data_IF_859357904347
#
_entry.id   IF_859357904347
#
_cell.length_a   1.000
_cell.length_b   1.000
_cell.length_c   1.000
_cell.angle_alpha   90.00
_cell.angle_beta   90.00
_cell.angle_gamma   90.00
#
_symmetry.space_group_name_H-M   'P 1'
#
loop_
_entity.id
_entity.type
_entity.pdbx_description
1 polymer ?
#
# COMPACT_ATOMS: atom_id res chain seq x y z
N UNK A 1 45.72 40.48 -20.75
CA UNK A 1 45.75 39.27 -20.27
C UNK A 1 44.32 39.19 -19.83
N UNK A 2 42.49 39.50 -20.25
CA UNK A 2 41.87 39.15 -20.05
C UNK A 2 40.73 38.77 -20.77
N UNK A 3 41.18 38.05 -21.28
CA UNK A 3 39.98 36.95 -22.75
C UNK A 3 39.94 35.53 -22.35
N UNK A 4 40.56 34.95 -21.48
CA UNK A 4 40.18 33.36 -21.31
C UNK A 4 39.96 32.81 -19.86
N UNK A 5 39.61 34.00 -18.98
CA UNK A 5 38.67 33.24 -17.70
C UNK A 5 37.19 33.43 -18.25
N UNK A 6 37.42 34.70 -18.89
CA UNK A 6 35.64 34.45 -19.26
C UNK A 6 34.77 34.10 -20.16
N UNK A 7 36.16 33.49 -21.25
CA UNK A 7 35.54 32.10 -22.35
C UNK A 7 35.04 30.87 -21.66
N UNK A 8 35.95 30.50 -20.63
CA UNK A 8 35.62 29.53 -19.37
C UNK A 8 34.35 29.09 -18.52
N UNK A 9 34.36 30.15 -18.12
CA UNK A 9 32.90 31.08 -17.32
C UNK A 9 31.75 30.17 -18.17
N UNK A 10 31.89 31.19 -19.29
CA UNK A 10 30.49 31.29 -20.55
C UNK A 10 30.14 29.84 -20.94
N UNK A 11 31.41 28.86 -21.10
CA UNK A 11 31.05 27.81 -21.61
C UNK A 11 30.82 26.68 -20.95
N UNK A 12 31.50 26.76 -19.81
CA UNK A 12 30.75 26.01 -18.42
C UNK A 12 29.58 26.65 -18.26
N UNK A 13 28.53 27.97 -18.21
CA UNK A 13 27.37 28.05 -18.25
C UNK A 13 26.40 27.62 -19.03
N UNK A 14 26.93 27.51 -20.36
CA UNK A 14 26.40 27.42 -21.37
C UNK A 14 26.11 25.64 -21.56
N UNK A 15 27.14 24.72 -21.12
CA UNK A 15 27.10 23.25 -20.81
C UNK A 15 26.11 23.09 -19.87
N UNK A 16 26.29 23.88 -18.67
CA UNK A 16 25.13 23.44 -17.76
C UNK A 16 23.87 24.15 -17.88
N UNK A 17 23.33 24.95 -18.42
CA UNK A 17 22.02 25.55 -18.96
C UNK A 17 21.82 24.54 -20.50
N UNK A 18 22.40 23.93 -21.07
CA UNK A 18 22.13 22.65 -22.63
C UNK A 18 21.74 21.34 -21.99
N UNK A 19 23.15 20.94 -21.17
CA UNK A 19 22.73 19.29 -20.55
C UNK A 19 22.06 19.17 -19.50
N UNK A 20 21.90 20.70 -18.12
CA UNK A 20 21.09 20.56 -17.50
C UNK A 20 19.74 20.18 -17.85
N UNK A 21 18.99 20.59 -18.66
CA UNK A 21 17.54 20.89 -19.09
C UNK A 21 17.46 19.73 -19.72
N UNK A 22 18.58 18.97 -20.36
CA UNK A 22 18.35 17.57 -21.10
C UNK A 22 18.35 16.39 -21.11
N UNK A 23 19.45 16.63 -19.36
CA UNK A 23 19.35 15.57 -18.30
C UNK A 23 17.98 15.44 -17.52
N UNK A 24 16.95 16.69 -17.29
CA UNK A 24 16.12 16.93 -16.48
C UNK A 24 14.82 15.96 -17.55
N UNK A 25 14.79 16.39 -18.80
CA UNK A 25 14.28 16.23 -20.01
C UNK A 25 13.97 14.70 -20.23
N UNK A 26 15.37 14.21 -20.25
CA UNK A 26 15.30 12.86 -20.24
C UNK A 26 15.08 12.19 -18.91
N UNK A 27 14.81 12.80 -18.15
CA UNK A 27 14.66 12.05 -16.76
C UNK A 27 13.24 11.77 -16.77
N UNK A 28 12.55 12.98 -17.47
CA UNK A 28 11.28 13.09 -17.11
C UNK A 28 10.13 12.38 -18.25
N UNK A 29 11.35 12.18 -19.37
CA UNK A 29 10.63 11.36 -20.52
C UNK A 29 10.74 10.07 -19.82
N UNK A 30 11.95 9.43 -19.42
CA UNK A 30 11.82 8.21 -18.98
C UNK A 30 10.25 7.45 -17.67
N UNK A 31 9.50 8.66 -17.68
CA UNK A 31 8.62 8.83 -16.64
C UNK A 31 9.10 9.47 -15.08
N UNK A 32 8.33 10.47 -14.84
CA UNK A 32 8.58 11.17 -13.50
C UNK A 32 10.42 10.16 -12.94
N UNK A 33 11.24 11.57 -11.83
CA UNK A 33 12.26 10.43 -11.60
C UNK A 33 11.92 9.73 -10.86
N UNK A 34 12.31 8.59 -10.55
CA UNK A 34 12.13 7.92 -9.07
C UNK A 34 13.14 8.33 -7.97
N UNK A 35 14.05 8.88 -8.01
CA UNK A 35 14.36 10.04 -7.21
C UNK A 35 13.79 10.80 -6.31
N UNK A 36 12.39 11.76 -6.64
CA UNK A 36 11.81 12.55 -5.79
C UNK A 36 10.93 11.42 -5.04
N UNK A 37 10.51 10.28 -5.82
CA UNK A 37 9.50 9.42 -5.06
C UNK A 37 10.70 8.74 -3.83
N UNK A 38 11.72 8.18 -4.35
CA UNK A 38 12.96 7.87 -3.33
C UNK A 38 13.10 8.08 -2.19
N UNK A 39 13.56 9.87 -2.37
CA UNK A 39 13.50 10.96 -1.44
C UNK A 39 12.60 11.26 -0.57
N UNK A 40 11.67 11.00 -0.86
CA UNK A 40 10.50 11.84 -0.30
C UNK A 40 10.08 10.35 0.78
N UNK A 41 10.16 9.00 0.04
CA UNK A 41 9.92 7.41 0.82
C UNK A 41 10.35 7.50 2.28
N UNK A 42 12.25 7.92 1.48
CA UNK A 42 13.22 7.86 2.46
C UNK A 42 13.03 8.41 3.27
N UNK A 43 12.71 10.08 3.21
CA UNK A 43 12.55 11.21 4.30
C UNK A 43 11.39 10.66 5.36
N UNK A 44 9.98 10.32 5.30
CA UNK A 44 8.86 9.87 5.49
C UNK A 44 9.36 8.49 6.58
N UNK A 45 10.10 7.23 6.40
CA UNK A 45 10.58 6.46 6.77
C UNK A 45 11.83 6.57 7.65
N UNK A 46 12.63 7.79 7.78
CA UNK A 46 13.46 8.27 8.80
C UNK A 46 12.65 9.07 9.91
N UNK A 47 11.59 9.86 9.24
CA UNK A 47 11.09 10.53 10.70
C UNK A 47 10.35 10.03 11.24
N UNK A 48 9.74 8.55 10.56
CA UNK A 48 8.70 7.84 11.22
C UNK A 48 9.99 6.75 12.74
N UNK A 49 11.12 6.35 12.45
CA UNK A 49 11.80 5.95 12.85
C UNK A 49 12.46 6.10 13.84
N UNK A 50 12.90 7.65 13.43
CA UNK A 50 13.39 8.73 14.82
C UNK A 50 12.67 8.59 16.25
N UNK A 51 11.00 8.47 15.81
CA UNK A 51 10.02 9.21 16.68
C UNK A 51 9.58 7.22 17.20
N UNK A 52 9.75 6.09 16.26
CA UNK A 52 9.36 4.79 17.12
C UNK A 52 10.42 4.11 17.21
N UNK A 53 11.76 3.94 16.71
CA UNK A 53 12.82 3.09 16.98
C UNK A 53 13.93 4.31 16.55
N UNK A 54 13.95 4.76 17.94
CA UNK A 54 15.31 6.22 17.86
C UNK A 54 16.42 5.69 17.85
N UNK A 55 16.99 4.07 18.13
CA UNK A 55 18.23 3.33 18.52
C UNK A 55 18.33 2.97 16.42
N UNK A 56 17.28 2.51 15.63
CA UNK A 56 18.01 2.71 13.94
C UNK A 56 18.25 3.68 13.47
N UNK A 57 19.61 2.92 12.57
CA UNK A 57 20.30 3.74 11.79
C UNK A 57 19.93 3.27 10.37
N UNK A 58 19.99 4.63 9.62
CA UNK A 58 19.07 4.15 8.03
C UNK A 58 20.89 4.09 7.58
N UNK A 59 20.56 2.94 6.08
CA UNK A 59 22.00 2.26 5.55
C UNK A 59 21.93 3.29 4.46
N UNK A 60 21.29 4.05 4.49
CA UNK A 60 20.91 4.89 2.88
C UNK A 60 20.58 6.24 2.92
N UNK A 61 21.04 7.23 2.03
CA UNK A 61 19.89 8.77 2.05
C UNK A 61 18.32 8.27 1.28
N UNK A 62 18.60 7.43 0.40
CA UNK A 62 17.66 7.29 -0.64
C UNK A 62 17.01 5.91 -0.20
N UNK A 63 15.32 5.64 -0.75
CA UNK A 63 14.58 4.87 -0.67
C UNK A 63 14.89 3.74 -1.73
N UNK A 64 15.04 2.28 -1.62
CA UNK A 64 14.89 1.63 -2.99
C UNK A 64 12.90 1.61 -3.36
N UNK A 65 12.78 1.31 -5.00
CA UNK A 65 11.69 1.03 -5.23
C UNK A 65 11.48 0.03 -5.52
N UNK A 66 10.58 -1.36 -5.22
CA UNK A 66 10.25 -2.57 -5.15
C UNK A 66 8.86 -2.79 -6.26
N UNK A 67 9.63 -3.06 -7.81
CA UNK A 67 8.74 -3.12 -8.69
C UNK A 67 7.95 -4.27 -8.91
N UNK A 68 7.82 -5.31 -7.95
CA UNK A 68 7.30 -6.41 -8.04
C UNK A 68 6.39 -6.17 -7.23
N UNK A 69 6.67 -5.90 -5.62
CA UNK A 69 5.10 -5.58 -4.64
C UNK A 69 4.91 -4.21 -5.01
N UNK A 70 5.53 -3.18 -5.56
CA UNK A 70 4.86 -1.90 -5.65
C UNK A 70 5.32 -1.27 -4.62
N UNK A 71 5.90 -0.35 -4.71
CA UNK A 71 6.05 0.57 -2.95
C UNK A 71 7.73 1.01 -2.88
N UNK A 72 8.08 1.83 -2.03
CA UNK A 72 9.32 2.20 -1.52
C UNK A 72 9.85 1.42 -0.30
N UNK A 73 10.92 0.89 0.53
CA UNK A 73 11.44 0.48 1.44
C UNK A 73 12.92 0.80 1.07
N UNK A 74 12.95 1.07 3.08
CA UNK A 74 14.46 1.35 3.38
C UNK A 74 14.99 0.83 4.46
N UNK A 75 16.33 0.13 4.54
CA UNK A 75 16.96 -0.87 5.41
C UNK A 75 17.60 0.01 6.43
N UNK A 76 17.42 -0.51 8.00
CA UNK A 76 17.87 0.41 8.84
C UNK A 76 18.70 -0.91 9.68
N UNK A 77 19.84 -0.47 10.43
CA UNK A 77 20.57 -1.20 11.20
C UNK A 77 20.40 -1.11 12.75
N UNK A 78 20.34 -1.93 13.40
CA UNK A 78 20.05 -1.96 14.99
C UNK A 78 20.70 -3.20 15.56
N UNK A 79 22.00 -2.15 16.42
CA UNK A 79 22.88 -2.79 16.87
C UNK A 79 24.17 -4.27 16.51
N UNK A 80 23.62 -3.94 14.65
CA UNK A 80 24.09 -4.59 13.37
C UNK A 80 23.31 -5.69 13.03
N UNK A 81 21.81 -5.78 13.51
CA UNK A 81 20.69 -6.47 13.19
C UNK A 81 20.09 -5.65 11.83
N UNK A 82 20.01 -6.32 10.37
CA UNK A 82 19.04 -5.38 9.42
C UNK A 82 17.87 -5.72 9.56
N UNK A 83 17.06 -4.11 9.63
CA UNK A 83 15.80 -4.38 9.53
C UNK A 83 15.44 -3.59 8.43
N UNK A 84 14.19 -3.34 8.04
CA UNK A 84 13.54 -2.49 6.84
C UNK A 84 12.13 -2.03 7.19
N UNK A 85 12.25 -0.69 6.50
CA UNK A 85 10.33 -0.36 6.67
C UNK A 85 9.86 -0.10 5.13
N UNK A 86 8.72 -0.33 5.15
CA UNK A 86 8.11 -0.28 3.76
C UNK A 86 7.41 1.27 3.69
N UNK A 87 7.19 1.80 2.53
CA UNK A 87 6.23 3.12 2.31
C UNK A 87 5.59 3.20 1.09
N UNK A 88 4.45 3.30 0.92
CA UNK A 88 3.37 3.58 0.08
C UNK A 88 1.98 4.01 0.46
N UNK A 89 1.08 4.64 -0.49
CA UNK A 89 0.13 5.03 0.17
C UNK A 89 -0.30 6.01 1.17
N UNK A 90 1.33 6.86 0.99
CA UNK A 90 1.41 8.23 2.29
C UNK A 90 1.74 6.94 3.44
N UNK A 91 1.44 6.28 3.95
CA UNK A 91 1.70 5.61 4.94
C UNK A 91 2.89 4.48 5.26
N UNK A 92 3.85 4.27 6.21
CA UNK A 92 5.39 3.32 6.63
C UNK A 92 4.34 1.75 7.32
N UNK A 93 5.15 0.92 6.22
CA UNK A 93 5.00 -0.35 6.57
C UNK A 93 6.27 -0.72 7.98
N UNK A 94 5.60 -1.05 9.12
CA UNK A 94 6.57 -1.52 10.17
C UNK A 94 5.71 -2.82 10.28
N UNK A 95 6.29 -4.08 9.95
CA UNK A 95 6.12 -5.38 9.94
C UNK A 95 6.63 -5.97 11.65
N UNK A 96 7.47 -5.48 12.12
CA UNK A 96 6.78 -5.83 13.70
C UNK A 96 6.23 -5.41 14.65
N UNK A 97 6.14 -3.54 14.59
CA UNK A 97 4.38 -3.01 15.00
C UNK A 97 3.41 -3.79 14.28
N UNK A 98 3.26 -4.26 13.47
CA UNK A 98 2.22 -4.61 12.53
C UNK A 98 1.36 -5.98 13.23
N UNK A 99 2.61 -6.79 13.41
CA UNK A 99 2.63 -8.35 14.06
C UNK A 99 2.13 -8.31 15.36
N UNK A 100 2.89 -7.29 16.08
CA UNK A 100 2.84 -7.28 17.39
C UNK A 100 1.36 -6.48 17.88
N UNK A 101 0.86 -5.98 17.36
CA UNK A 101 -0.44 -5.56 17.05
C UNK A 101 -1.62 -6.48 16.90
N UNK A 102 -1.48 -7.12 15.82
CA UNK A 102 -2.03 -8.38 15.19
C UNK A 102 -2.12 -9.23 16.24
N UNK A 103 -1.10 -9.67 17.31
CA UNK A 103 -0.87 -10.49 18.18
C UNK A 103 -1.58 -9.74 19.43
N UNK A 104 -2.07 -8.66 19.41
CA UNK A 104 -2.27 -7.90 20.64
C UNK A 104 -3.49 -7.93 20.48
N UNK A 105 -4.28 -7.61 19.34
CA UNK A 105 -5.69 -7.88 19.41
C UNK A 105 -6.18 -9.12 18.72
N UNK A 106 -5.59 -10.18 18.68
CA UNK A 106 -5.94 -11.43 18.31
C UNK A 106 -6.85 -11.40 17.15
N UNK A 107 -6.11 -10.95 16.35
CA UNK A 107 -6.88 -11.23 14.52
C UNK A 107 -6.80 -12.32 14.05
N UNK A 108 -5.57 -13.16 14.26
CA UNK A 108 -5.58 -14.41 13.51
C UNK A 108 -6.79 -15.48 13.89
N UNK A 109 -6.62 -15.41 15.44
CA UNK A 109 -7.55 -16.17 15.90
C UNK A 109 -9.42 -15.62 15.78
N UNK A 110 -9.32 -14.45 15.62
CA UNK A 110 -11.19 -13.85 15.15
C UNK A 110 -11.07 -14.51 14.30
N UNK A 111 -10.12 -14.66 12.61
CA UNK A 111 -10.34 -14.29 11.63
C UNK A 111 -10.39 -16.04 11.59
N UNK A 112 -9.92 -16.51 12.08
CA UNK A 112 -10.07 -18.32 12.06
C UNK A 112 -11.42 -18.50 12.46
N UNK A 113 -11.91 -18.30 13.96
CA UNK A 113 -13.02 -18.66 14.46
C UNK A 113 -14.16 -17.95 14.00
N UNK A 114 -14.29 -16.93 13.06
CA UNK A 114 -15.62 -16.75 12.50
C UNK A 114 -15.47 -17.04 11.10
N UNK A 115 -14.98 -18.03 10.50
CA UNK A 115 -15.34 -18.30 9.42
C UNK A 115 -14.67 -17.58 8.58
N UNK A 116 -13.91 -16.35 8.88
CA UNK A 116 -13.36 -15.02 7.63
C UNK A 116 -11.97 -15.94 7.02
N UNK A 117 -11.58 -17.14 7.54
CA UNK A 117 -10.52 -18.00 6.72
C UNK A 117 -11.28 -19.06 6.22
N UNK A 118 -11.19 -19.27 4.95
CA UNK A 118 -11.52 -20.78 4.64
C UNK A 118 -11.15 -21.07 3.51
N UNK A 119 -10.23 -21.81 3.20
CA UNK A 119 -9.60 -21.86 2.51
C UNK A 119 -9.82 -22.45 0.83
N UNK A 120 -9.67 -21.78 -0.32
CA UNK A 120 -10.03 -21.60 -0.93
C UNK A 120 -11.31 -21.05 -1.45
N UNK A 121 -11.90 -20.43 -0.77
CA UNK A 121 -13.15 -19.76 -0.72
C UNK A 121 -13.43 -18.19 -0.22
N UNK A 122 -13.06 -18.20 1.07
CA UNK A 122 -12.80 -16.67 1.61
C UNK A 122 -11.52 -16.36 2.22
N UNK A 123 -10.73 -15.46 1.84
CA UNK A 123 -9.10 -15.34 2.67
C UNK A 123 -9.70 -13.94 3.02
N UNK A 124 -9.94 -13.37 4.49
CA UNK A 124 -9.29 -12.55 5.06
C UNK A 124 -8.02 -11.93 5.11
N UNK A 125 -7.83 -10.56 4.87
CA UNK A 125 -6.62 -10.30 5.15
C UNK A 125 -6.29 -8.92 5.86
N UNK A 126 -6.19 -8.98 7.07
CA UNK A 126 -5.80 -7.58 8.05
C UNK A 126 -4.59 -7.16 7.92
N UNK A 127 -4.18 -5.37 7.90
CA UNK A 127 -2.54 -4.98 7.99
C UNK A 127 -3.03 -3.82 8.52
N UNK A 128 -2.11 -3.00 9.42
CA UNK A 128 -1.94 -2.15 9.75
C UNK A 128 -0.42 -1.34 9.22
N UNK A 129 -0.90 0.05 8.74
CA UNK A 129 0.49 1.08 8.43
C UNK A 129 0.58 2.31 9.76
N UNK A 130 1.26 2.94 8.87
CA UNK A 130 1.35 4.39 10.04
C UNK A 130 1.84 5.38 9.27
N UNK A 131 0.96 6.36 9.91
CA UNK A 131 1.54 7.92 9.26
C UNK A 131 2.86 8.38 9.75
N UNK A 132 3.85 8.80 9.28
CA UNK A 132 5.09 9.31 10.20
C UNK A 132 4.60 10.74 10.40
N UNK A 133 3.77 11.06 10.46
CA UNK A 133 3.15 12.50 10.91
C UNK A 133 2.49 11.90 12.50
N UNK A 134 1.37 10.67 12.44
CA UNK A 134 0.78 10.15 13.82
C UNK A 134 1.28 8.93 13.72
N UNK A 135 2.44 8.75 13.97
CA UNK A 135 2.91 7.09 14.38
C UNK A 135 2.39 6.33 15.73
N UNK A 136 1.54 7.07 16.60
CA UNK A 136 1.00 6.37 17.87
C UNK A 136 -0.45 5.42 17.55
N UNK A 137 -0.86 5.96 15.82
CA UNK A 137 -2.62 5.87 16.00
C UNK A 137 -1.90 4.69 14.76
N UNK A 138 -2.66 3.46 14.49
CA UNK A 138 -2.60 2.66 13.55
C UNK A 138 -3.53 2.95 12.15
N UNK A 139 -3.19 2.79 10.91
CA UNK A 139 -3.96 2.83 9.90
C UNK A 139 -4.25 1.57 9.61
N UNK A 140 -5.84 1.01 10.16
CA UNK A 140 -5.85 -0.54 9.72
C UNK A 140 -6.63 -0.48 8.44
N UNK A 141 -6.28 -1.40 7.56
CA UNK A 141 -6.46 -1.80 6.34
C UNK A 141 -7.29 -3.75 6.37
N UNK A 142 -8.08 -3.87 6.09
CA UNK A 142 -8.91 -4.98 5.85
C UNK A 142 -9.03 -5.25 3.81
N UNK A 143 -9.16 -6.61 3.93
CA UNK A 143 -9.09 -6.79 2.44
C UNK A 143 -9.50 -8.47 2.25
N UNK A 144 -10.78 -8.62 2.03
CA UNK A 144 -11.80 -9.96 1.96
C UNK A 144 -11.99 -10.29 0.66
N UNK A 145 -11.32 -11.41 -0.15
CA UNK A 145 -11.09 -11.88 -0.96
C UNK A 145 -11.77 -13.07 -1.08
N UNK A 146 -12.52 -13.46 -1.92
CA UNK A 146 -14.07 -14.66 -2.04
C UNK A 146 -14.32 -14.82 -3.20
N UNK A 147 -14.44 -16.50 -3.31
CA UNK A 147 -14.65 -16.98 -4.54
C UNK A 147 -16.20 -17.60 -5.23
N UNK A 148 -16.17 -17.51 -6.25
CA UNK A 148 -17.41 -18.11 -7.33
C UNK A 148 -17.01 -19.82 -7.05
N UNK A 149 -17.69 -20.63 -7.56
CA UNK A 149 -17.69 -21.60 -8.07
C UNK A 149 -17.02 -22.31 -9.74
N UNK A 150 -16.67 -22.68 -9.67
CA UNK A 150 -16.22 -22.76 -11.04
C UNK A 150 -17.33 -23.50 -12.25
N UNK A 151 -18.26 -24.65 -11.40
CA UNK A 151 -19.14 -24.95 -12.06
C UNK A 151 -20.74 -24.48 -11.66
N UNK A 152 -20.28 -22.89 -11.22
CA UNK A 152 -21.71 -21.95 -11.29
C UNK A 152 -21.31 -20.90 -12.63
N UNK A 153 -22.67 -20.41 -12.60
CA UNK A 153 -23.04 -19.08 -13.71
C UNK A 153 -21.99 -17.90 -12.80
N UNK A 154 -21.54 -17.44 -13.82
CA UNK A 154 -20.89 -16.22 -13.41
C UNK A 154 -22.31 -15.49 -13.11
N UNK A 155 -22.12 -14.75 -12.09
CA UNK A 155 -23.74 -13.88 -11.60
C UNK A 155 -23.36 -12.63 -12.48
N UNK A 156 -24.46 -11.47 -12.70
CA UNK A 156 -24.23 -10.52 -13.11
C UNK A 156 -23.51 -9.58 -11.89
N UNK A 157 -23.57 -8.55 -12.33
CA UNK A 157 -23.25 -7.46 -11.67
C UNK A 157 -24.08 -7.06 -9.99
N UNK A 158 -25.44 -6.88 -10.38
CA UNK A 158 -26.42 -6.64 -9.37
C UNK A 158 -26.15 -8.01 -8.31
N UNK A 159 -26.04 -9.50 -8.47
CA UNK A 159 -25.68 -10.04 -7.52
C UNK A 159 -24.37 -10.21 -7.03
N UNK A 160 -23.43 -10.01 -8.10
CA UNK A 160 -22.41 -10.17 -7.52
C UNK A 160 -21.91 -8.75 -6.49
N UNK A 161 -22.60 -7.95 -6.54
CA UNK A 161 -22.60 -6.53 -5.37
C UNK A 161 -23.55 -7.00 -4.40
N UNK A 162 -24.48 -7.90 -4.49
CA UNK A 162 -24.83 -8.52 -2.79
C UNK A 162 -24.48 -9.61 -2.09
N UNK A 163 -23.32 -10.37 -2.99
CA UNK A 163 -22.49 -10.92 -2.23
C UNK A 163 -21.50 -10.14 -1.88
N UNK A 164 -21.24 -9.51 -2.70
CA UNK A 164 -19.85 -9.13 -2.11
C UNK A 164 -20.02 -8.03 -0.94
N UNK A 165 -21.51 -7.46 -0.77
CA UNK A 165 -22.07 -6.72 0.28
C UNK A 165 -21.96 -7.72 1.84
N UNK A 166 -22.34 -8.43 1.69
CA UNK A 166 -22.76 -9.83 2.72
C UNK A 166 -21.27 -10.14 3.30
N UNK A 167 -20.42 -10.44 2.03
CA UNK A 167 -18.69 -10.79 2.87
C UNK A 167 -18.37 -9.67 3.32
N UNK A 168 -18.43 -8.41 3.35
CA UNK A 168 -17.93 -7.25 3.70
C UNK A 168 -18.45 -6.95 5.05
N UNK A 169 -19.89 -7.47 5.04
CA UNK A 169 -20.59 -6.28 6.23
C UNK A 169 -20.53 -7.76 7.33
N UNK A 170 -20.19 -9.07 7.05
CA UNK A 170 -19.69 -10.26 8.14
C UNK A 170 -18.31 -9.55 8.44
N UNK A 171 -17.31 -9.38 7.48
CA UNK A 171 -16.38 -9.38 8.40
C UNK A 171 -15.73 -7.88 8.56
N UNK A 172 -16.35 -6.77 8.67
CA UNK A 172 -16.41 -5.96 8.99
C UNK A 172 -17.06 -5.85 10.41
N UNK A 173 -18.21 -6.14 10.33
CA UNK A 173 -18.63 -6.48 11.90
C UNK A 173 -18.08 -7.43 13.24
N UNK A 174 -17.24 -8.24 12.37
CA UNK A 174 -16.36 -9.29 13.40
C UNK A 174 -15.36 -8.57 14.10
N UNK A 175 -14.45 -7.22 12.62
CA UNK A 175 -13.17 -6.98 12.75
C UNK A 175 -13.06 -5.61 13.92
N UNK A 176 -14.22 -4.79 13.30
CA UNK A 176 -14.35 -3.56 13.98
C UNK A 176 -14.89 -3.98 15.64
N UNK A 177 -15.07 -4.50 15.85
CA UNK A 177 -15.53 -5.16 17.26
C UNK A 177 -14.01 -5.00 18.28
N UNK A 178 -13.09 -4.77 17.23
CA UNK A 178 -11.40 -5.41 18.06
C UNK A 178 -11.02 -3.92 17.56
N UNK A 179 -10.52 -3.17 16.30
CA UNK A 179 -10.17 -2.46 16.12
C UNK A 179 -10.48 -1.32 14.93
N UNK A 180 -10.47 0.20 15.06
CA UNK A 180 -10.88 1.16 13.99
C UNK A 180 -10.63 0.44 12.93
N UNK A 181 -11.16 0.50 11.56
CA UNK A 181 -10.84 0.11 10.58
C UNK A 181 -10.98 1.20 9.39
N UNK A 182 -9.94 1.58 8.96
CA UNK A 182 -10.04 3.14 8.58
C UNK A 182 -9.50 2.75 6.77
N UNK A 183 -9.54 1.56 6.20
CA UNK A 183 -10.07 0.95 4.77
C UNK A 183 -10.01 0.00 4.64
N UNK A 184 -11.19 -0.40 3.62
CA UNK A 184 -12.24 -1.62 3.72
C UNK A 184 -12.07 -1.60 1.90
N UNK A 185 -11.35 -3.14 1.83
CA UNK A 185 -11.63 -3.82 0.25
C UNK A 185 -12.49 -5.26 0.26
N UNK A 186 -13.39 -5.38 -0.69
CA UNK A 186 -13.73 -6.82 -1.20
C UNK A 186 -13.66 -6.59 -2.39
N UNK A 187 -13.39 -8.11 -2.74
CA UNK A 187 -12.89 -8.62 -4.05
C UNK A 187 -13.54 -10.08 -4.19
N UNK A 188 -14.19 -10.14 -5.61
CA UNK A 188 -14.45 -11.24 -5.88
C UNK A 188 -13.72 -12.01 -6.99
N UNK A 189 -13.50 -13.52 -7.06
CA UNK A 189 -13.38 -13.99 -8.19
C UNK A 189 -14.24 -14.98 -8.40
N UNK A 190 -14.40 -15.48 -9.57
CA UNK A 190 -15.07 -16.43 -10.97
C UNK A 190 -13.99 -17.52 -10.98
N UNK A 191 -14.19 -18.51 -10.38
CA UNK A 191 -13.05 -19.12 -11.07
C UNK A 191 -13.13 -19.58 -12.16
N UNK A 192 -11.77 -20.02 -12.96
CA UNK A 192 -12.05 -20.45 -14.33
C UNK A 192 -11.89 -18.95 -15.70
N UNK A 193 -11.90 -18.21 -14.81
CA UNK A 193 -12.32 -16.64 -15.58
C UNK A 193 -10.84 -15.97 -15.46
N UNK A 194 -9.93 -16.09 -16.47
CA UNK A 194 -8.74 -15.15 -16.43
C UNK A 194 -9.11 -13.82 -16.89
N UNK A 195 -8.20 -12.86 -16.56
CA UNK A 195 -8.13 -11.44 -16.56
C UNK A 195 -7.46 -11.09 -17.83
N UNK A 196 -7.19 -10.08 -18.05
CA UNK A 196 -6.60 -9.64 -20.23
C UNK A 196 -4.90 -10.50 -19.89
N UNK A 197 -4.39 -10.17 -18.88
CA UNK A 197 -3.25 -10.40 -18.86
C UNK A 197 -2.79 -12.01 -18.21
N UNK A 198 -3.59 -12.69 -18.25
CA UNK A 198 -3.57 -14.63 -17.93
C UNK A 198 -3.62 -14.61 -16.38
N UNK A 199 -3.81 -13.55 -16.04
CA UNK A 199 -3.89 -13.26 -14.58
C UNK A 199 -5.54 -13.97 -13.64
N UNK A 200 -5.65 -14.02 -12.40
CA UNK A 200 -7.07 -14.38 -11.91
C UNK A 200 -8.14 -12.72 -12.21
N UNK A 201 -9.15 -12.93 -12.84
CA UNK A 201 -9.88 -11.47 -13.17
C UNK A 201 -10.50 -11.38 -11.61
N UNK A 202 -10.40 -10.28 -10.71
CA UNK A 202 -11.18 -9.62 -9.53
C UNK A 202 -11.61 -8.56 -10.16
N UNK A 203 -13.05 -8.43 -9.45
CA UNK A 203 -13.66 -7.62 -9.59
C UNK A 203 -13.82 -6.86 -7.95
N UNK A 204 -13.53 -5.54 -7.66
CA UNK A 204 -12.92 -5.20 -6.63
C UNK A 204 -13.61 -3.90 -5.97
N UNK A 205 -14.40 -3.88 -4.69
CA UNK A 205 -14.64 -2.49 -4.33
C UNK A 205 -13.68 -1.83 -2.68
N UNK A 206 -13.52 -0.61 -3.26
CA UNK A 206 -13.05 -0.03 -1.81
C UNK A 206 -13.29 0.81 -1.10
N UNK A 207 -13.43 1.11 0.09
CA UNK A 207 -14.45 1.87 0.89
C UNK A 207 -13.57 2.52 2.10
N UNK A 208 -12.79 3.88 1.83
CA UNK A 208 -11.91 5.07 2.94
C UNK A 208 -13.35 5.19 3.60
N UNK A 209 -12.57 4.56 5.25
CA UNK A 209 -13.83 5.14 6.12
C UNK A 209 -13.11 6.05 7.21
N UNK A 210 -13.28 7.35 7.11
CA UNK A 210 -12.75 8.93 8.01
C UNK A 210 -13.17 8.11 8.91
N UNK A 211 -12.21 8.67 10.05
CA UNK A 211 -12.31 9.22 11.38
C UNK A 211 -13.66 9.26 11.90
N UNK A 212 -14.48 7.56 12.65
CA UNK A 212 -15.72 8.63 13.24
C UNK A 212 -17.36 7.24 12.19
N UNK A 213 -16.70 7.41 10.71
CA UNK A 213 -17.42 6.68 9.82
C UNK A 213 -17.69 4.94 10.82
N UNK A 214 -19.00 4.73 9.98
CA UNK A 214 -18.55 2.88 10.09
C UNK A 214 -18.90 2.61 8.60
N UNK A 215 -18.93 1.57 8.51
CA UNK A 215 -19.19 0.49 7.00
C UNK A 215 -20.48 0.68 6.79
N UNK A 216 -21.44 0.47 6.09
CA UNK A 216 -22.59 0.37 5.60
C UNK A 216 -22.78 -0.83 4.46
N UNK A 217 -23.87 -1.45 4.42
CA UNK A 217 -23.73 -1.97 3.00
C UNK A 217 -24.06 -1.26 1.63
N UNK A 218 -24.53 -0.22 1.48
CA UNK A 218 -24.80 0.73 1.10
C UNK A 218 -23.44 1.06 0.15
N UNK A 219 -22.38 1.55 0.97
CA UNK A 219 -20.73 1.38 0.25
C UNK A 219 -20.22 0.74 -0.34
N UNK A 220 -21.03 -0.66 -0.48
CA UNK A 220 -20.14 -1.94 -0.99
C UNK A 220 -21.31 -1.62 -2.48
N UNK A 221 -22.62 -1.90 -2.22
CA UNK A 221 -23.73 -1.96 -3.28
C UNK A 221 -23.58 -0.64 -3.90
N UNK A 222 -23.17 0.69 -4.14
CA UNK A 222 -22.87 1.99 -4.62
C UNK A 222 -21.59 2.27 -4.92
N UNK A 223 -20.61 1.79 -4.13
CA UNK A 223 -19.49 1.95 -4.35
C UNK A 223 -18.71 1.19 -6.09
N UNK A 224 -17.52 2.56 -5.84
CA UNK A 224 -16.78 2.18 -7.63
C UNK A 224 -16.41 0.58 -7.54
N UNK A 225 -16.67 -0.59 -8.87
CA UNK A 225 -16.47 -1.48 -9.25
C UNK A 225 -15.50 -1.74 -9.88
N UNK A 226 -13.93 -1.94 -9.86
CA UNK A 226 -12.84 -1.77 -10.39
C UNK A 226 -12.48 -3.66 -10.99
N UNK A 227 -12.07 -3.57 -11.85
CA UNK A 227 -11.87 -5.03 -12.98
C UNK A 227 -10.44 -4.86 -13.16
N UNK A 228 -9.27 -5.82 -13.23
CA UNK A 228 -8.58 -6.24 -13.60
C UNK A 228 -8.10 -7.33 -14.36
#
# INVERSE_FOLDING_TARGET
>A
MEGLGQKRLGVGLTLLLLVGPLIVFVLLSLGFPPVIGNLMAARAMKEYAAQVHPEWRAQGHWAGYDLVGGGYYLSFSDGGEKRSLGYGGLVVEDKEREEALRKKLYIDSVIRRTGLWVPDQNITMWSARWSPQMPDEAVISVDVQFYGGADEPIPDEAVMRERMADQAMLAYEVLAAHCPIHRFSVRYHHRGTEGKQGGMLWNRITVDLPQGETMTRDHILTGELVTN
#
